data_IF_948172022963
#
_entry.id   IF_948172022963
#
_cell.length_a   1.000
_cell.length_b   1.000
_cell.length_c   1.000
_cell.angle_alpha   90.00
_cell.angle_beta   90.00
_cell.angle_gamma   90.00
#
_symmetry.space_group_name_H-M   'P 1'
#
loop_
_entity.id
_entity.type
_entity.pdbx_description
1 polymer ?
#
# COMPACT_ATOMS: atom_id res chain seq x y z
N UNK A 1 -7.00 12.21 4.09
CA UNK A 1 -7.24 12.66 2.59
C UNK A 1 -6.38 11.38 1.86
N UNK A 2 -7.29 11.88 0.34
CA UNK A 2 -6.28 10.95 -0.66
C UNK A 2 -6.24 12.04 -1.60
N UNK A 3 -5.26 11.74 -2.36
CA UNK A 3 -5.59 12.86 -3.85
C UNK A 3 -5.47 11.84 -5.23
N UNK A 4 -6.26 12.08 -5.83
CA UNK A 4 -6.85 11.66 -7.38
C UNK A 4 -6.32 12.41 -8.51
N UNK A 5 -5.06 11.72 -9.39
CA UNK A 5 -4.49 12.21 -10.32
C UNK A 5 -4.70 11.10 -11.29
N UNK A 6 -5.39 11.84 -12.80
CA UNK A 6 -5.69 11.01 -14.05
C UNK A 6 -6.40 9.91 -13.79
N UNK A 7 -7.43 9.90 -12.47
CA UNK A 7 -8.15 8.89 -12.30
C UNK A 7 -7.72 7.58 -11.31
N UNK A 8 -6.13 7.68 -10.79
CA UNK A 8 -5.55 6.93 -9.71
C UNK A 8 -5.54 7.61 -8.58
N UNK A 9 -5.90 6.76 -7.53
CA UNK A 9 -5.73 8.08 -5.93
C UNK A 9 -4.86 7.08 -5.62
N UNK A 10 -4.20 8.19 -4.55
CA UNK A 10 -2.85 8.07 -3.84
C UNK A 10 -3.31 8.68 -2.42
N UNK A 11 -2.76 7.90 -1.56
CA UNK A 11 -2.82 7.90 0.39
C UNK A 11 -2.21 9.17 0.58
N UNK A 12 -2.40 10.21 0.88
CA UNK A 12 -1.51 11.43 1.27
C UNK A 12 -0.85 11.59 2.93
N UNK A 13 -1.88 10.82 3.24
CA UNK A 13 -1.62 10.21 5.09
C UNK A 13 -0.08 9.31 5.28
N UNK A 14 0.57 9.79 6.01
CA UNK A 14 2.26 8.89 5.87
C UNK A 14 1.71 7.85 7.05
N UNK A 15 1.15 7.73 7.99
CA UNK A 15 0.66 6.26 9.07
C UNK A 15 0.12 5.41 7.53
N UNK A 16 -0.76 5.82 6.52
CA UNK A 16 -1.54 4.81 5.67
C UNK A 16 -0.85 4.96 4.33
N UNK A 17 -0.03 5.54 4.37
CA UNK A 17 1.30 4.73 3.21
C UNK A 17 2.29 3.75 3.97
N UNK A 18 2.77 4.12 4.67
CA UNK A 18 3.88 3.27 5.86
C UNK A 18 2.81 1.91 5.73
N UNK A 19 1.39 1.66 6.50
CA UNK A 19 0.82 0.58 6.22
C UNK A 19 0.82 -0.15 5.39
N UNK A 20 0.67 0.33 3.76
CA UNK A 20 0.89 -0.79 3.17
C UNK A 20 2.71 -0.86 2.63
N UNK A 21 3.46 -1.17 3.66
CA UNK A 21 4.69 -1.30 3.33
C UNK A 21 5.36 -1.80 1.98
N UNK A 22 4.30 -2.67 1.40
CA UNK A 22 4.96 -3.35 0.52
C UNK A 22 4.42 -2.81 -0.97
N UNK A 23 3.71 -2.03 -0.61
CA UNK A 23 2.73 -1.34 -2.39
C UNK A 23 4.07 -0.35 -2.94
N UNK A 24 3.99 -0.21 -3.88
CA UNK A 24 5.53 0.83 -4.93
C UNK A 24 5.20 1.82 -4.74
N UNK A 25 4.40 2.79 -4.47
CA UNK A 25 4.08 4.00 -3.94
C UNK A 25 4.60 4.55 -2.44
N UNK A 26 4.36 3.44 -1.52
CA UNK A 26 5.09 3.25 -0.29
C UNK A 26 6.05 3.41 -0.21
N UNK A 27 7.12 2.34 -1.05
CA UNK A 27 8.43 2.03 -1.20
C UNK A 27 9.53 3.63 -1.65
N UNK A 28 8.18 4.14 -2.96
CA UNK A 28 9.10 5.01 -3.15
C UNK A 28 8.57 6.59 -2.48
N UNK A 29 7.66 6.73 -2.27
CA UNK A 29 7.68 7.68 -0.47
C UNK A 29 9.18 7.27 0.49
N UNK A 30 9.16 6.22 1.16
CA UNK A 30 9.78 5.79 1.64
C UNK A 30 11.41 6.28 1.29
N UNK A 31 11.62 6.10 0.54
CA UNK A 31 12.93 6.18 -0.73
C UNK A 31 13.45 7.14 -0.49
N UNK A 32 11.95 8.35 -1.22
CA UNK A 32 12.02 10.18 -1.04
C UNK A 32 12.45 10.88 0.11
N UNK A 33 11.50 9.97 1.40
CA UNK A 33 11.47 10.50 2.75
C UNK A 33 13.33 10.52 2.84
N UNK A 34 13.91 9.39 2.93
CA UNK A 34 14.75 9.06 3.18
C UNK A 34 15.97 10.05 2.89
N UNK A 35 16.09 10.25 1.32
CA UNK A 35 16.65 10.27 0.45
C UNK A 35 16.97 12.33 1.33
N UNK A 36 15.65 12.71 1.36
CA UNK A 36 15.60 14.13 2.36
C UNK A 36 15.83 14.29 3.75
N UNK A 37 16.61 13.53 4.20
CA UNK A 37 17.04 13.89 5.69
C UNK A 37 16.16 13.02 6.88
N UNK A 38 15.12 12.37 6.00
CA UNK A 38 13.85 12.06 7.33
C UNK A 38 14.10 10.36 7.27
N UNK A 39 14.97 9.55 7.20
CA UNK A 39 15.69 8.63 7.47
C UNK A 39 15.29 7.79 8.85
N UNK A 40 15.80 8.44 9.96
CA UNK A 40 15.12 7.98 11.42
C UNK A 40 14.02 8.35 11.30
N UNK A 41 13.03 8.74 11.49
CA UNK A 41 11.66 9.05 11.23
C UNK A 41 10.79 8.32 10.54
N UNK A 42 11.59 7.68 8.96
CA UNK A 42 10.80 6.61 8.69
C UNK A 42 11.17 5.46 9.06
N UNK A 43 12.63 5.04 9.43
CA UNK A 43 12.65 4.01 10.46
C UNK A 43 12.01 3.82 11.24
N UNK A 44 11.84 4.94 12.53
CA UNK A 44 10.56 4.15 13.84
C UNK A 44 9.22 4.08 12.63
N UNK A 45 8.72 4.79 12.36
CA UNK A 45 7.65 4.42 11.59
C UNK A 45 7.17 2.66 11.26
N UNK A 46 8.04 2.36 10.54
CA UNK A 46 8.48 1.24 9.77
C UNK A 46 8.67 0.23 11.54
N UNK A 47 9.67 0.42 11.86
CA UNK A 47 10.04 -0.60 13.00
C UNK A 47 9.19 -0.54 14.17
N UNK A 48 8.56 0.28 14.34
CA UNK A 48 7.04 0.36 15.21
C UNK A 48 5.83 0.08 14.78
N UNK A 49 5.43 -0.62 14.13
CA UNK A 49 4.09 -1.02 13.17
C UNK A 49 3.52 -2.26 14.02
N UNK A 50 4.39 -2.89 14.38
CA UNK A 50 4.33 -4.29 14.99
C UNK A 50 4.12 -3.85 16.61
N UNK A 51 4.63 -3.02 17.09
CA UNK A 51 4.21 -2.23 18.41
C UNK A 51 4.68 -3.34 19.22
N UNK A 52 6.37 -3.39 19.48
CA UNK A 52 6.79 -3.89 20.28
C UNK A 52 7.78 -3.42 21.14
N UNK A 53 6.89 -3.25 22.72
CA UNK A 53 7.67 -2.18 23.44
C UNK A 53 9.03 -2.62 23.77
N UNK A 54 9.25 -3.93 24.21
CA UNK A 54 10.42 -4.46 25.22
C UNK A 54 11.80 -3.81 23.80
N UNK A 55 11.58 -4.32 22.74
CA UNK A 55 12.59 -3.99 21.53
C UNK A 55 12.63 -2.48 20.97
N UNK A 56 11.38 -1.84 21.41
CA UNK A 56 11.56 -0.44 20.56
C UNK A 56 11.84 0.20 21.97
N UNK A 57 11.72 0.50 23.58
CA UNK A 57 12.06 1.36 24.63
C UNK A 57 12.92 1.50 24.38
N UNK A 58 14.58 0.74 24.26
CA UNK A 58 15.49 0.91 24.58
C UNK A 58 16.28 1.94 23.06
N UNK A 59 15.42 1.42 21.69
CA UNK A 59 16.08 2.56 21.17
C UNK A 59 15.05 3.78 20.41
N UNK A 60 14.28 4.24 20.75
CA UNK A 60 13.51 5.21 21.00
C UNK A 60 12.51 6.54 21.90
N UNK A 61 11.78 4.90 22.95
CA UNK A 61 11.24 5.75 24.13
C UNK A 61 12.22 6.35 25.52
N UNK A 62 13.21 5.50 25.24
CA UNK A 62 13.85 5.51 26.64
C UNK A 62 14.34 7.22 27.12
N UNK A 63 14.66 7.37 28.13
CA UNK A 63 14.93 8.54 28.35
C UNK A 63 16.13 9.17 27.62
N UNK A 64 17.52 8.02 27.25
CA UNK A 64 18.35 7.96 26.30
C UNK A 64 18.18 7.26 25.24
N UNK A 65 17.63 7.52 24.45
CA UNK A 65 17.25 6.68 23.34
C UNK A 65 18.41 6.79 22.43
N UNK A 66 18.77 5.29 21.80
CA UNK A 66 19.45 5.20 20.91
C UNK A 66 19.41 6.38 19.70
N UNK A 67 17.95 6.13 18.85
CA UNK A 67 17.78 7.03 17.90
C UNK A 67 17.08 8.15 18.34
N UNK A 68 17.53 9.60 19.18
CA UNK A 68 16.59 10.73 19.42
C UNK A 68 15.98 11.31 18.15
N UNK A 69 14.78 10.86 18.28
CA UNK A 69 13.38 11.79 17.14
C UNK A 69 13.20 13.36 18.08
N UNK A 70 13.74 13.85 17.34
CA UNK A 70 13.05 15.65 17.98
C UNK A 70 11.28 15.53 18.07
N UNK A 71 10.55 14.70 17.28
CA UNK A 71 9.41 14.72 17.04
C UNK A 71 8.57 14.29 18.47
N UNK A 72 9.69 13.28 19.21
CA UNK A 72 8.70 12.99 20.10
C UNK A 72 9.28 13.12 21.73
N UNK A 73 8.35 13.61 21.88
CA UNK A 73 8.23 14.91 23.06
C UNK A 73 8.82 14.33 24.32
N UNK A 74 9.44 15.05 25.41
CA UNK A 74 9.37 14.67 27.10
C UNK A 74 8.22 13.49 27.13
N UNK A 75 7.46 14.12 27.14
CA UNK A 75 6.09 13.62 28.01
C UNK A 75 5.36 12.72 27.26
N UNK A 76 6.12 12.14 26.10
CA UNK A 76 5.86 11.03 25.79
C UNK A 76 7.15 9.80 26.15
N UNK A 77 8.00 10.26 25.79
CA UNK A 77 9.06 9.43 26.91
C UNK A 77 8.95 9.05 28.03
N UNK A 78 8.26 10.10 28.96
CA UNK A 78 8.23 10.19 30.70
C UNK A 78 6.91 8.97 30.94
N UNK A 79 6.19 9.11 29.39
CA UNK A 79 4.75 8.23 29.78
C UNK A 79 5.68 6.11 29.87
N UNK A 80 6.37 6.59 28.64
CA UNK A 80 7.15 5.19 28.05
C UNK A 80 8.52 4.73 29.58
N UNK A 81 8.97 5.36 30.04
CA UNK A 81 9.65 5.38 31.01
C UNK A 81 8.64 4.71 32.61
N UNK A 82 7.57 5.90 32.87
CA UNK A 82 6.82 5.27 33.42
C UNK A 82 6.47 3.62 33.45
N UNK A 83 6.18 3.57 32.07
CA UNK A 83 5.75 2.09 31.91
C UNK A 83 6.48 0.41 31.48
N UNK A 84 7.62 1.22 31.34
CA UNK A 84 9.04 0.08 31.66
C UNK A 84 9.26 0.19 32.93
N UNK A 85 9.16 1.01 34.20
CA UNK A 85 9.72 0.77 35.62
C UNK A 85 8.53 -0.79 35.75
N UNK A 86 7.40 -0.37 35.41
CA UNK A 86 6.62 -1.35 35.86
C UNK A 86 6.25 -2.73 35.45
N UNK A 87 7.87 -2.63 34.75
CA UNK A 87 7.57 -4.00 33.88
C UNK A 87 7.07 -5.20 32.71
N UNK A 88 5.39 -4.11 32.78
CA UNK A 88 4.29 -4.55 32.21
C UNK A 88 3.82 -4.37 30.91
N UNK A 89 4.73 -4.94 30.21
CA UNK A 89 5.02 -4.77 28.60
C UNK A 89 4.18 -5.10 28.30
N UNK A 90 2.41 -5.43 28.34
CA UNK A 90 1.12 -5.91 27.63
C UNK A 90 0.58 -4.91 28.06
N UNK A 91 0.48 -3.36 29.15
CA UNK A 91 0.22 -2.58 29.68
C UNK A 91 -0.74 -1.93 28.01
N UNK A 92 -2.10 -1.79 28.85
CA UNK A 92 -2.62 -0.85 27.12
C UNK A 92 -2.09 0.39 27.66
N UNK A 93 -1.58 0.87 27.99
CA UNK A 93 -0.54 2.47 28.20
C UNK A 93 0.05 2.58 27.05
N UNK A 94 0.74 1.30 26.52
CA UNK A 94 2.06 1.07 25.43
C UNK A 94 0.97 1.83 24.17
N UNK A 95 0.23 1.05 24.15
CA UNK A 95 -0.79 1.68 22.45
C UNK A 95 -0.84 3.41 22.77
N UNK A 96 -0.90 3.92 23.60
CA UNK A 96 -0.91 5.36 23.95
C UNK A 96 -0.24 6.23 23.58
N UNK A 97 1.08 5.51 24.29
CA UNK A 97 2.87 5.87 23.89
C UNK A 97 2.69 5.73 21.98
N UNK A 98 2.49 4.72 21.77
CA UNK A 98 2.99 4.56 20.12
C UNK A 98 2.13 5.35 19.10
N UNK A 99 0.62 5.09 20.01
CA UNK A 99 -0.56 6.00 19.02
C UNK A 99 0.28 7.62 18.55
N UNK A 100 0.17 8.43 20.31
CA UNK A 100 0.75 9.94 20.14
C UNK A 100 2.34 9.92 19.46
N UNK A 101 3.05 9.09 19.96
CA UNK A 101 4.75 9.25 19.39
C UNK A 101 4.41 8.82 17.67
N UNK A 102 3.52 8.13 17.14
CA UNK A 102 3.53 7.75 15.25
C UNK A 102 2.59 8.96 15.01
N UNK A 103 1.73 9.18 15.54
CA UNK A 103 1.04 10.91 15.16
C UNK A 103 1.79 11.92 14.79
N UNK A 104 2.65 11.96 16.43
CA UNK A 104 3.84 13.52 16.14
C UNK A 104 4.55 12.81 15.03
N UNK A 105 5.25 12.20 14.95
CA UNK A 105 6.24 11.66 14.30
C UNK A 105 5.69 11.80 12.89
N UNK A 106 4.84 11.25 12.01
CA UNK A 106 3.86 11.30 10.76
C UNK A 106 3.61 12.65 10.37
N UNK A 107 2.97 13.35 11.17
CA UNK A 107 2.59 15.02 11.62
C UNK A 107 3.95 15.84 11.10
N UNK A 108 5.27 15.61 11.30
CA UNK A 108 6.43 16.33 11.16
C UNK A 108 6.57 15.94 9.68
N UNK A 109 6.78 14.96 9.34
CA UNK A 109 7.01 14.20 7.68
C UNK A 109 6.01 14.89 6.84
N UNK A 110 4.60 14.85 7.05
CA UNK A 110 3.95 15.37 6.49
C UNK A 110 3.61 16.54 5.72
N UNK A 111 4.48 17.99 7.24
CA UNK A 111 4.69 18.70 6.76
C UNK A 111 6.08 19.24 6.10
N UNK A 112 7.08 18.37 6.11
CA UNK A 112 8.29 18.85 5.50
C UNK A 112 8.24 18.03 4.13
N UNK A 113 7.99 16.49 4.12
CA UNK A 113 7.93 15.72 2.33
C UNK A 113 6.56 15.81 1.75
N UNK A 114 5.70 15.86 2.60
CA UNK A 114 4.28 15.27 1.40
C UNK A 114 3.75 15.71 0.49
N UNK A 115 4.11 17.36 0.16
CA UNK A 115 3.72 17.90 -0.55
C UNK A 115 5.11 18.09 -1.50
N UNK A 116 6.58 17.85 -0.91
CA UNK A 116 7.25 17.61 -2.33
C UNK A 116 7.38 16.61 -2.77
N UNK A 117 7.50 15.49 -1.92
CA UNK A 117 6.84 14.37 -2.89
C UNK A 117 5.92 14.11 -3.97
N UNK A 118 4.40 14.64 -3.82
CA UNK A 118 4.19 14.40 -5.12
C UNK A 118 3.96 15.89 -6.19
N UNK A 119 4.56 16.67 -5.92
CA UNK A 119 5.38 17.31 -6.68
C UNK A 119 6.96 17.14 -7.27
N UNK A 120 7.38 15.69 -7.12
CA UNK A 120 8.84 15.54 -7.42
C UNK A 120 8.79 14.43 -8.55
N UNK A 121 9.56 14.47 -9.28
CA UNK A 121 9.76 14.02 -10.57
C UNK A 121 9.95 12.05 -10.19
N UNK A 122 10.33 12.02 -8.97
CA UNK A 122 10.39 10.38 -8.40
C UNK A 122 8.80 10.38 -8.81
N UNK A 123 7.93 10.76 -7.80
CA UNK A 123 6.09 10.26 -8.20
C UNK A 123 5.93 10.50 -9.82
N UNK A 124 6.57 11.57 -10.35
CA UNK A 124 5.59 11.74 -11.94
C UNK A 124 6.19 10.15 -12.61
N UNK A 125 7.54 10.17 -12.71
CA UNK A 125 8.12 8.49 -13.47
C UNK A 125 6.75 7.39 -12.35
N UNK A 126 6.96 7.68 -10.98
CA UNK A 126 5.79 6.52 -10.32
C UNK A 126 4.81 6.12 -10.67
N UNK A 127 3.90 7.45 -10.91
CA UNK A 127 2.79 7.91 -11.71
C UNK A 127 2.50 7.67 -12.96
N UNK A 128 3.37 7.66 -14.26
CA UNK A 128 3.37 7.56 -15.41
C UNK A 128 3.52 5.72 -15.66
N UNK A 129 4.30 5.31 -14.69
CA UNK A 129 4.21 3.74 -14.85
C UNK A 129 2.67 3.18 -14.21
N UNK A 130 1.96 3.39 -13.00
CA UNK A 130 0.64 3.05 -13.01
C UNK A 130 -0.65 3.57 -13.77
N UNK A 131 -0.42 4.85 -14.64
CA UNK A 131 -0.86 5.53 -15.90
C UNK A 131 -0.95 4.34 -16.76
N UNK A 132 -0.12 3.73 -17.32
CA UNK A 132 0.53 3.13 -18.12
C UNK A 132 0.36 1.92 -18.09
N UNK A 133 0.11 1.20 -16.65
CA UNK A 133 -0.46 0.03 -16.69
C UNK A 133 -2.00 -0.45 -16.73
N UNK A 134 -2.21 0.87 -16.25
CA UNK A 134 -4.18 1.27 -16.16
C UNK A 134 -4.57 1.44 -17.82
N UNK A 135 -4.13 2.26 -18.31
CA UNK A 135 -4.19 1.74 -19.85
C UNK A 135 -4.30 0.71 -20.72
N UNK A 136 -2.90 0.03 -20.09
CA UNK A 136 -2.89 -1.45 -20.93
C UNK A 136 -3.98 -2.30 -20.43
N UNK A 137 -4.31 -2.17 -18.94
CA UNK A 137 -5.48 -3.42 -18.44
C UNK A 137 -7.08 -2.70 -18.95
N UNK A 138 -7.30 -1.48 -19.24
CA UNK A 138 -8.54 -1.60 -19.76
C UNK A 138 -9.03 -1.24 -21.39
N UNK A 139 -7.47 -1.12 -22.25
CA UNK A 139 -7.36 -1.86 -23.75
C UNK A 139 -7.46 -2.94 -23.51
N UNK A 140 -6.99 -4.08 -22.57
CA UNK A 140 -6.99 -5.44 -22.71
C UNK A 140 -8.65 -6.01 -22.45
N UNK A 141 -9.33 -5.10 -21.35
CA UNK A 141 -10.16 -5.39 -21.01
C UNK A 141 -11.15 -5.01 -22.62
N UNK A 142 -11.19 -3.86 -23.21
CA UNK A 142 -11.94 -3.68 -24.39
C UNK A 142 -11.79 -4.34 -25.41
N UNK A 143 -10.72 -4.86 -25.50
CA UNK A 143 -10.19 -5.92 -26.70
C UNK A 143 -10.66 -7.62 -26.43
N UNK A 144 -10.99 -8.19 -25.16
CA UNK A 144 -12.08 -9.03 -24.73
C UNK A 144 -13.20 -8.84 -24.46
N UNK A 145 -13.69 -7.25 -24.65
CA UNK A 145 -15.36 -7.35 -24.70
C UNK A 145 -15.35 -7.01 -26.07
N UNK A 146 -14.72 -6.59 -27.39
CA UNK A 146 -14.94 -6.83 -29.20
C UNK A 146 -14.44 -8.23 -29.45
N UNK A 147 -14.22 -8.86 -28.75
CA UNK A 147 -13.92 -10.39 -29.11
C UNK A 147 -14.83 -11.23 -29.11
N UNK A 148 -15.34 -10.91 -27.98
CA UNK A 148 -16.84 -11.66 -27.26
C UNK A 148 -17.87 -11.21 -27.93
N UNK A 149 -17.93 -10.03 -28.80
CA UNK A 149 -18.88 -9.64 -29.75
C UNK A 149 -19.10 -10.43 -31.31
N UNK A 150 -17.77 -10.80 -31.45
CA UNK A 150 -17.47 -11.74 -32.56
C UNK A 150 -17.52 -13.40 -32.77
N UNK A 151 -18.20 -13.79 -31.57
CA UNK A 151 -18.27 -15.45 -31.43
C UNK A 151 -19.95 -16.15 -30.65
N UNK A 152 -20.84 -14.69 -31.07
CA UNK A 152 -22.39 -14.73 -30.72
C UNK A 152 -22.69 -14.63 -31.91
N UNK A 153 -23.12 -15.62 -32.98
CA UNK A 153 -24.51 -15.55 -33.56
C UNK A 153 -24.60 -17.06 -33.85
N UNK A 154 -25.81 -17.17 -32.39
CA UNK A 154 -26.34 -18.58 -32.26
C UNK A 154 -27.09 -19.41 -32.98
N UNK A 155 -27.35 -18.43 -34.12
CA UNK A 155 -28.17 -18.89 -35.29
C UNK A 155 -27.47 -19.74 -36.57
N UNK A 156 -26.15 -20.43 -36.38
CA UNK A 156 -25.37 -20.36 -37.55
C UNK A 156 -24.98 -22.25 -37.30
N UNK A 157 -25.03 -22.42 -36.01
CA UNK A 157 -24.83 -24.31 -35.80
C UNK A 157 -25.62 -24.96 -36.06
N UNK A 158 -27.25 -24.87 -36.39
CA UNK A 158 -28.38 -25.51 -36.91
C UNK A 158 -28.22 -26.17 -38.35
N UNK A 159 -27.74 -25.36 -38.86
CA UNK A 159 -27.76 -25.72 -40.27
C UNK A 159 -27.12 -26.56 -41.30
N UNK A 160 -26.23 -27.44 -40.11
CA UNK A 160 -25.14 -28.67 -40.87
C UNK A 160 -25.41 -30.15 -39.70
N UNK A 161 -26.70 -30.02 -39.23
CA UNK A 161 -26.97 -31.71 -38.45
C UNK A 161 -27.87 -32.47 -39.12
N UNK A 162 -28.40 -31.83 -40.75
CA UNK A 162 -29.32 -32.85 -41.46
C UNK A 162 -28.85 -33.23 -42.69
N UNK A 163 -27.97 -33.48 -42.83
CA UNK A 163 -27.65 -34.30 -44.53
C UNK A 163 -26.07 -35.39 -44.29
N UNK A 164 -26.61 -37.11 -43.43
CA UNK A 164 -26.16 -38.00 -44.06
C UNK A 164 -26.63 -39.62 -43.72
N UNK A 165 -27.58 -39.48 -44.28
CA UNK A 165 -27.45 -40.86 -45.32
C UNK A 165 -27.83 -42.30 -44.13
N UNK A 166 -28.71 -42.16 -44.17
CA UNK A 166 -28.84 -44.35 -43.55
C UNK A 166 -29.17 -45.04 -44.88
N UNK A 167 -27.45 -45.73 -45.34
CA UNK A 167 -27.58 -46.99 -46.47
C UNK A 167 -28.28 -48.31 -45.78
N UNK A 168 -29.18 -48.53 -46.23
CA UNK A 168 -29.32 -49.94 -46.70
C UNK A 168 -29.54 -50.98 -45.81
N UNK A 169 -30.50 -51.95 -45.23
CA UNK A 169 -30.12 -52.97 -44.39
C UNK A 169 -30.34 -53.92 -45.17
N UNK A 170 -29.95 -54.86 -45.86
CA UNK A 170 -29.90 -55.92 -46.68
C UNK A 170 -30.83 -57.41 -45.68
N UNK A 171 -31.48 -58.30 -46.24
CA UNK A 171 -32.38 -58.91 -46.08
C UNK A 171 -30.80 -60.06 -45.75
N UNK A 172 -31.74 -61.15 -44.75
CA UNK A 172 -30.97 -62.54 -45.19
C UNK A 172 -31.21 -63.12 -43.34
N UNK A 173 -31.68 -63.94 -43.14
CA UNK A 173 -32.55 -65.26 -44.00
C UNK A 173 -33.94 -65.32 -43.26
#
# INVERSE_FOLDING_TARGET
MAITIEGVTYRTSVLKIIDKKNDLACKAYIAFAAANGHKDTIMFLLDTVDQDPKKDFPVYFSGKPKKKLSAISSKIRDQADTLATLDDWKNRGWNDVYKDAREAVAKKIETDITKAFYSSDTFKKLHQKYAGKKKEAEAEMQDRRKGVRLTGNPDETLAKAGKREGVRLTKGT
#
